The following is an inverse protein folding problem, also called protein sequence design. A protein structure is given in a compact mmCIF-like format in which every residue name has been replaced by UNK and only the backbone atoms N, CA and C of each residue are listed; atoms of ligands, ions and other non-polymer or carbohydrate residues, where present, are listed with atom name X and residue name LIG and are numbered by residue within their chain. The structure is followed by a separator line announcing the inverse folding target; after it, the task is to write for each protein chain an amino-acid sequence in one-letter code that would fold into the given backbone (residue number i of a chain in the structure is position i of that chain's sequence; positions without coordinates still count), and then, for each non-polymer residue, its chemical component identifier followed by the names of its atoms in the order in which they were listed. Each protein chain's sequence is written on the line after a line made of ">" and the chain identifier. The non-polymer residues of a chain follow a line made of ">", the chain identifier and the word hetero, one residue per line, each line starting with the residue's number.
data_IF_480154413350
#
_entry.id   IF_480154413350
#
_cell.length_a   1.000
_cell.length_b   1.000
_cell.length_c   1.000
_cell.angle_alpha   90.00
_cell.angle_beta   90.00
_cell.angle_gamma   90.00
#
_symmetry.space_group_name_H-M   'P 1'
#
loop_
_entity.id
_entity.type
_entity.pdbx_description
1 polymer ?
#
# COMPACT_ATOMS: atom_id res chain seq x y z
N UNK A 1 -28.91 9.53 -28.84
CA UNK A 1 -27.29 10.10 -29.17
C UNK A 1 -26.24 9.14 -29.16
N UNK A 2 -26.35 9.18 -30.28
CA UNK A 2 -24.90 7.97 -30.62
C UNK A 2 -23.74 8.56 -29.88
N UNK A 3 -22.71 7.51 -29.14
CA UNK A 3 -21.45 8.26 -28.65
C UNK A 3 -20.38 8.63 -30.14
N UNK A 4 -20.04 10.01 -30.31
CA UNK A 4 -18.82 10.36 -31.10
C UNK A 4 -18.05 9.02 -31.41
N UNK A 5 -17.91 8.60 -32.83
CA UNK A 5 -16.73 7.78 -33.11
C UNK A 5 -15.61 8.15 -32.62
N UNK A 6 -14.85 7.02 -31.87
CA UNK A 6 -13.82 7.76 -31.47
C UNK A 6 -12.73 6.70 -32.28
N UNK A 7 -12.34 7.28 -32.96
CA UNK A 7 -11.42 5.72 -34.77
C UNK A 7 -10.14 5.47 -33.44
N UNK A 8 -9.74 4.64 -33.51
CA UNK A 8 -8.39 4.09 -33.00
C UNK A 8 -7.51 4.99 -32.97
N UNK A 9 -6.29 5.11 -32.02
CA UNK A 9 -5.33 5.90 -31.91
C UNK A 9 -4.17 5.34 -33.32
N UNK A 10 -4.19 6.36 -34.08
CA UNK A 10 -3.28 5.65 -35.57
C UNK A 10 -1.95 6.05 -34.88
N UNK A 11 -1.40 4.84 -34.30
CA UNK A 11 -0.01 4.43 -34.03
C UNK A 11 1.14 5.08 -35.72
N UNK A 12 1.80 6.10 -35.17
CA UNK A 12 2.78 5.83 -36.19
C UNK A 12 3.84 4.53 -36.92
N UNK A 13 3.64 4.54 -38.03
CA UNK A 13 4.49 3.27 -38.98
C UNK A 13 5.50 3.61 -38.91
N UNK A 14 5.97 4.63 -39.30
CA UNK A 14 7.49 5.24 -39.32
C UNK A 14 8.21 5.72 -38.45
N UNK A 15 8.62 5.02 -37.37
CA UNK A 15 9.42 4.98 -35.97
C UNK A 15 10.49 4.26 -36.42
N UNK A 16 11.42 4.85 -36.24
CA UNK A 16 12.64 4.40 -36.34
C UNK A 16 13.56 3.99 -34.98
N UNK A 17 12.89 2.65 -35.03
CA UNK A 17 13.22 1.56 -33.96
C UNK A 17 15.19 1.79 -33.59
N UNK A 18 15.58 1.30 -34.53
CA UNK A 18 17.22 1.77 -34.09
C UNK A 18 17.73 2.74 -33.38
N UNK A 19 17.07 4.32 -34.12
CA UNK A 19 17.20 5.18 -32.78
C UNK A 19 16.83 5.17 -31.81
N UNK A 20 15.41 5.18 -31.52
CA UNK A 20 14.57 4.63 -30.30
C UNK A 20 15.57 4.35 -29.41
N UNK A 21 15.75 2.79 -29.74
CA UNK A 21 16.82 1.91 -28.63
C UNK A 21 18.52 2.70 -28.41
N UNK A 22 18.59 3.61 -29.50
CA UNK A 22 20.04 4.47 -28.91
C UNK A 22 19.45 5.19 -27.94
N UNK A 23 18.75 6.23 -28.21
CA UNK A 23 17.84 7.13 -26.86
C UNK A 23 17.25 6.51 -25.99
N UNK A 24 17.35 4.79 -25.95
CA UNK A 24 17.02 4.18 -24.46
C UNK A 24 18.11 4.05 -23.77
N UNK A 25 19.06 3.71 -24.68
CA UNK A 25 20.32 3.15 -24.11
C UNK A 25 21.09 4.69 -23.55
N UNK A 26 21.34 5.30 -24.27
CA UNK A 26 21.97 7.01 -23.39
C UNK A 26 21.39 7.30 -22.36
N UNK A 27 19.73 7.33 -22.04
CA UNK A 27 19.00 7.47 -20.67
C UNK A 27 19.24 6.68 -19.89
N UNK A 28 19.27 5.55 -19.80
CA UNK A 28 19.89 4.29 -18.80
C UNK A 28 20.91 4.58 -18.95
N UNK A 29 22.42 4.91 -19.41
CA UNK A 29 23.51 5.07 -18.90
C UNK A 29 23.95 6.03 -18.15
N UNK A 30 23.05 7.31 -18.22
CA UNK A 30 23.15 8.62 -17.41
C UNK A 30 22.73 8.11 -16.03
N UNK A 31 22.13 7.06 -15.58
CA UNK A 31 21.53 6.44 -14.20
C UNK A 31 21.73 5.18 -14.32
N UNK A 32 22.59 4.55 -14.69
CA UNK A 32 23.32 2.93 -13.98
C UNK A 32 24.35 3.80 -12.72
N UNK A 33 24.63 3.01 -11.54
CA UNK A 33 25.25 3.46 -10.63
C UNK A 33 25.76 2.32 -9.77
N UNK A 34 27.02 2.24 -9.81
CA UNK A 34 27.66 1.02 -9.81
C UNK A 34 27.91 0.80 -8.14
N UNK A 35 26.98 1.34 -7.06
CA UNK A 35 26.30 0.95 -5.68
C UNK A 35 25.26 0.19 -5.82
N UNK A 36 24.48 0.17 -7.15
CA UNK A 36 23.15 -0.85 -7.13
C UNK A 36 21.88 -0.01 -6.09
N UNK A 37 21.53 -1.18 -5.42
CA UNK A 37 20.61 -0.97 -4.02
C UNK A 37 20.98 0.08 -3.18
N UNK A 38 22.15 -0.01 -3.16
CA UNK A 38 23.24 0.29 -2.10
C UNK A 38 23.42 1.85 -1.75
N UNK A 39 22.61 2.55 -2.85
CA UNK A 39 22.62 4.17 -2.75
C UNK A 39 21.09 4.32 -1.97
N UNK A 40 20.73 3.37 -1.55
CA UNK A 40 19.47 3.93 -0.63
C UNK A 40 19.84 3.39 0.76
N UNK A 41 19.31 4.52 1.90
CA UNK A 41 19.58 4.49 3.10
C UNK A 41 18.60 3.41 3.66
N UNK A 42 18.71 1.88 4.26
CA UNK A 42 18.55 1.79 5.16
C UNK A 42 17.81 2.14 6.31
N UNK A 43 16.59 2.46 6.61
CA UNK A 43 16.11 3.03 7.59
C UNK A 43 16.23 2.23 9.49
N UNK A 44 17.76 2.65 9.78
CA UNK A 44 18.25 1.99 11.11
C UNK A 44 18.68 2.99 11.56
N UNK A 45 18.49 2.94 13.11
CA UNK A 45 18.57 3.79 14.11
C UNK A 45 17.48 4.96 14.16
N UNK A 46 18.47 6.23 13.55
CA UNK A 46 18.13 7.81 14.25
C UNK A 46 16.65 7.50 12.96
N UNK A 47 16.50 7.07 12.21
CA UNK A 47 15.52 6.90 10.91
C UNK A 47 14.62 5.66 11.40
N UNK A 48 14.85 4.68 12.51
CA UNK A 48 13.53 3.68 13.07
C UNK A 48 12.58 4.07 13.09
N UNK A 49 12.48 5.16 13.66
CA UNK A 49 10.89 6.01 13.99
C UNK A 49 9.47 6.14 12.79
N UNK A 50 10.87 6.42 11.68
CA UNK A 50 9.85 6.70 10.57
C UNK A 50 9.22 5.52 9.90
N UNK A 51 9.17 3.92 10.62
CA UNK A 51 9.01 3.06 9.77
C UNK A 51 8.20 2.47 11.08
N UNK A 52 8.86 2.43 12.56
CA UNK A 52 8.25 1.49 13.64
C UNK A 52 7.37 2.01 14.23
N UNK A 53 6.99 3.25 14.23
CA UNK A 53 5.67 4.22 14.90
C UNK A 53 4.87 4.23 14.02
N UNK A 54 3.62 3.71 14.53
CA UNK A 54 2.09 4.30 13.78
C UNK A 54 1.85 5.77 14.11
N UNK A 55 1.53 6.81 13.02
CA UNK A 55 1.44 8.01 13.24
C UNK A 55 -0.46 7.70 13.21
N UNK A 56 -1.02 7.36 12.99
CA UNK A 56 -2.52 7.38 13.50
C UNK A 56 -3.01 6.35 14.63
N UNK A 57 -1.99 5.52 14.72
CA UNK A 57 -3.17 4.61 16.28
C UNK A 57 -2.03 4.69 17.22
N UNK A 58 -2.10 5.24 18.46
CA UNK A 58 -1.02 5.24 19.64
C UNK A 58 -0.82 3.55 20.09
N UNK A 59 0.03 2.98 20.40
CA UNK A 59 -0.25 1.35 20.13
C UNK A 59 -0.75 0.96 22.07
N UNK A 60 -1.78 0.38 21.95
CA UNK A 60 -2.94 -0.26 23.28
C UNK A 60 -1.76 -0.51 23.95
N UNK A 61 -2.17 0.00 25.57
CA UNK A 61 -1.67 -0.98 26.70
C UNK A 61 -1.99 -2.37 27.10
N UNK A 62 -1.13 -3.37 26.39
CA UNK A 62 -1.59 -4.40 27.07
C UNK A 62 -0.06 -5.59 27.11
N UNK A 63 -0.39 -6.56 28.10
CA UNK A 63 0.46 -7.53 28.51
C UNK A 63 1.20 -7.92 27.56
N UNK A 64 2.60 -8.65 27.57
CA UNK A 64 2.66 -9.71 26.00
C UNK A 64 1.68 -10.81 26.58
N UNK A 65 1.75 -11.34 24.90
CA UNK A 65 0.53 -12.48 24.84
C UNK A 65 1.61 -13.93 24.93
N UNK A 66 1.31 -14.64 25.66
CA UNK A 66 1.55 -16.05 25.38
C UNK A 66 0.34 -16.90 25.16
N UNK A 67 0.79 -17.95 24.00
CA UNK A 67 -0.50 -18.59 23.14
C UNK A 67 0.03 -19.52 22.02
N UNK A 68 -0.70 -20.57 22.21
CA UNK A 68 -0.56 -21.84 20.78
C UNK A 68 -2.01 -21.50 20.25
N UNK A 69 -0.99 -21.04 18.76
CA UNK A 69 -1.91 -20.85 18.01
C UNK A 69 -2.17 -21.96 16.61
N UNK A 70 -2.76 -21.88 15.85
CA UNK A 70 -2.96 -22.85 15.29
C UNK A 70 -2.56 -22.49 14.01
N UNK A 71 -3.12 -21.28 13.31
CA UNK A 71 -2.27 -20.71 12.04
C UNK A 71 -2.44 -19.15 12.70
N UNK A 72 -0.84 -18.71 12.19
CA UNK A 72 -0.77 -16.74 12.38
C UNK A 72 -0.75 -16.75 10.98
N UNK A 73 -1.50 -15.39 10.53
CA UNK A 73 -0.93 -14.76 9.48
C UNK A 73 -0.29 -13.52 9.79
N UNK A 74 0.84 -13.69 8.89
CA UNK A 74 1.34 -12.29 8.90
C UNK A 74 0.91 -11.06 8.37
N UNK A 75 0.30 -9.65 8.75
CA UNK A 75 -0.03 -8.65 7.71
C UNK A 75 -1.46 -8.65 7.96
N UNK A 76 -1.88 -7.87 8.36
CA UNK A 76 -3.31 -7.20 8.06
C UNK A 76 -3.48 -6.29 6.78
N UNK A 77 -2.95 -6.77 5.44
CA UNK A 77 -3.48 -5.94 4.39
C UNK A 77 -4.46 -6.92 3.24
N UNK A 78 -4.53 -6.76 2.07
CA UNK A 78 -5.68 -7.80 1.60
C UNK A 78 -5.03 -9.04 1.76
N UNK A 79 -3.64 -9.29 1.17
CA UNK A 79 -3.41 -10.58 1.68
C UNK A 79 -3.73 -11.61 2.98
N UNK A 80 -3.99 -10.94 4.20
CA UNK A 80 -3.99 -11.64 4.90
C UNK A 80 -5.74 -10.92 5.71
N UNK A 81 -6.51 -10.50 5.31
CA UNK A 81 -7.74 -10.04 5.27
C UNK A 81 -8.47 -11.57 4.29
N UNK A 82 -8.15 -11.67 3.18
CA UNK A 82 -8.08 -12.55 2.15
C UNK A 82 -7.97 -14.16 2.74
N UNK A 83 -6.70 -14.39 3.55
CA UNK A 83 -6.46 -15.42 4.73
C UNK A 83 -7.26 -15.77 5.15
N UNK A 84 -7.49 -14.31 6.23
CA UNK A 84 -8.05 -15.09 7.23
C UNK A 84 -10.05 -15.40 6.91
N UNK A 85 -10.24 -14.59 6.00
CA UNK A 85 -11.76 -15.09 5.61
C UNK A 85 -11.99 -16.25 5.30
N UNK A 86 -11.01 -16.88 4.23
CA UNK A 86 -11.00 -18.34 3.26
C UNK A 86 -11.13 -19.42 4.72
N UNK A 87 -9.80 -19.09 5.36
CA UNK A 87 -9.98 -19.98 6.97
C UNK A 87 -11.05 -20.15 7.68
N UNK A 88 -11.78 -18.61 8.21
CA UNK A 88 -12.87 -18.87 8.64
C UNK A 88 -13.66 -19.28 8.24
N UNK A 89 -14.08 -19.33 6.51
CA UNK A 89 -15.45 -19.85 5.45
C UNK A 89 -15.18 -21.47 5.92
N UNK A 90 -13.58 -21.83 5.51
CA UNK A 90 -13.47 -23.23 6.01
C UNK A 90 -13.51 -24.16 7.20
N UNK A 91 -13.83 -22.88 8.24
CA UNK A 91 -14.31 -23.52 9.83
C UNK A 91 -12.91 -23.82 10.30
N UNK A 92 -11.82 -22.86 10.30
CA UNK A 92 -10.56 -23.37 11.04
C UNK A 92 -11.04 -21.73 12.30
N UNK A 93 -11.32 -22.12 13.51
CA UNK A 93 -11.36 -21.14 14.52
C UNK A 93 -10.38 -20.89 14.66
N UNK A 94 -8.95 -21.57 15.32
CA UNK A 94 -7.69 -20.30 15.72
C UNK A 94 -7.01 -19.87 14.86
N UNK A 95 -7.44 -18.89 14.00
CA UNK A 95 -6.74 -18.14 13.30
C UNK A 95 -5.74 -16.55 13.95
N UNK A 96 -5.09 -16.50 13.88
CA UNK A 96 -4.40 -15.04 14.34
C UNK A 96 -3.47 -14.16 13.35
N UNK A 97 -4.19 -12.85 13.11
CA UNK A 97 -3.45 -12.12 12.33
C UNK A 97 -2.73 -10.69 12.93
N UNK A 98 -1.22 -11.30 13.00
CA UNK A 98 -0.47 -10.21 13.39
C UNK A 98 -0.02 -8.57 12.82
N UNK A 99 -0.28 -7.34 13.07
CA UNK A 99 -0.27 -6.65 12.03
C UNK A 99 0.41 -5.50 12.90
N UNK A 100 1.31 -4.62 12.54
CA UNK A 100 2.28 -3.32 12.67
C UNK A 100 1.24 -2.31 13.06
N UNK A 101 0.27 -1.99 12.23
CA UNK A 101 -0.80 -1.01 12.24
C UNK A 101 -1.65 -1.34 13.32
N UNK A 102 -2.63 -0.11 13.47
CA UNK A 102 -3.41 -0.20 14.76
C UNK A 102 -4.81 -0.50 13.63
N UNK A 103 -4.51 -0.82 12.36
CA UNK A 103 -6.13 -1.36 11.99
C UNK A 103 -5.70 -1.68 10.73
N UNK A 104 -6.69 -2.75 10.26
CA UNK A 104 -6.21 -3.62 8.78
C UNK A 104 -6.44 -2.36 7.64
N UNK A 105 -5.83 -2.76 6.58
CA UNK A 105 -5.73 -2.22 5.65
C UNK A 105 -4.21 -2.19 4.66
N UNK A 106 -3.46 -2.94 5.38
CA UNK A 106 -1.56 -2.35 4.93
C UNK A 106 -1.28 -1.75 4.04
N UNK A 107 -1.12 -1.19 3.15
CA UNK A 107 -1.09 -0.36 2.04
C UNK A 107 -1.54 0.92 2.39
N UNK A 108 -3.30 0.53 2.27
CA UNK A 108 -4.47 1.66 2.55
C UNK A 108 -4.49 1.68 3.46
N UNK A 109 -4.02 1.37 4.39
CA UNK A 109 -3.94 1.82 6.37
C UNK A 109 -2.71 2.82 6.31
N UNK A 110 -1.73 2.34 5.67
CA UNK A 110 -0.35 3.45 5.60
C UNK A 110 -0.19 4.35 4.95
N UNK A 111 -0.59 4.10 3.75
CA UNK A 111 -0.97 5.60 2.93
C UNK A 111 -2.03 5.84 3.13
N UNK A 112 -2.30 7.79 3.46
CA UNK A 112 -3.47 9.15 3.85
C UNK A 112 -3.04 10.22 3.01
N UNK A 113 -1.68 9.96 2.03
CA UNK A 113 -1.61 11.41 1.46
C UNK A 113 -3.10 11.79 0.72
N UNK A 114 -3.07 12.89 0.66
CA UNK A 114 -4.21 13.23 -0.70
C UNK A 114 -3.94 12.54 -1.96
N UNK A 115 -4.99 12.74 -2.41
CA UNK A 115 -5.31 12.01 -3.62
C UNK A 115 -4.95 10.54 -3.86
N UNK A 116 -4.79 9.76 -2.72
CA UNK A 116 -4.18 8.60 -3.32
C UNK A 116 -5.24 7.47 -3.80
N UNK A 117 -5.39 6.72 -4.44
CA UNK A 117 -6.04 6.25 -5.61
C UNK A 117 -5.28 4.98 -6.40
N UNK A 118 -6.75 3.72 -6.59
CA UNK A 118 -5.68 3.18 -7.13
C UNK A 118 -5.39 3.22 -8.60
N UNK A 119 -4.70 2.36 -8.93
CA UNK A 119 -4.03 2.58 -10.26
C UNK A 119 -4.94 1.12 -11.58
N UNK A 120 -5.31 0.56 -10.81
CA UNK A 120 -6.08 -0.89 -11.21
C UNK A 120 -7.73 -0.21 -11.20
N UNK A 121 -8.41 -1.08 -12.09
CA UNK A 121 -9.74 -0.90 -12.30
C UNK A 121 -10.36 -1.61 -10.99
N UNK A 122 -10.99 -0.84 -9.99
CA UNK A 122 -11.66 -0.74 -8.70
C UNK A 122 -12.56 -2.38 -8.69
N UNK A 123 -13.47 -2.95 -9.58
CA UNK A 123 -13.94 -4.34 -9.80
C UNK A 123 -13.22 -5.19 -9.72
N UNK A 124 -11.82 -5.33 -10.55
CA UNK A 124 -10.72 -6.20 -10.72
C UNK A 124 -10.04 -6.31 -9.43
N UNK A 125 -9.57 -4.96 -8.57
CA UNK A 125 -8.56 -5.03 -7.59
C UNK A 125 -9.27 -5.23 -6.31
N UNK A 126 -9.95 -4.79 -5.76
CA UNK A 126 -10.94 -4.64 -4.61
C UNK A 126 -11.61 -6.19 -4.41
N UNK A 127 -11.11 -6.78 -3.31
CA UNK A 127 -11.73 -8.31 -3.35
C UNK A 127 -12.95 -8.36 -2.41
N UNK A 128 -13.67 -9.43 -2.86
CA UNK A 128 -14.78 -9.69 -2.07
C UNK A 128 -16.20 -8.46 -1.85
N UNK A 129 -16.38 -7.78 -3.44
CA UNK A 129 -17.31 -6.79 -3.33
C UNK A 129 -18.95 -8.16 -3.60
N UNK A 130 -18.95 -8.69 -4.47
CA UNK A 130 -20.06 -9.73 -4.29
C UNK A 130 -20.57 -10.06 -2.51
N UNK A 131 -19.40 -10.65 -1.97
CA UNK A 131 -19.33 -11.29 -0.61
C UNK A 131 -20.00 -10.07 0.19
N UNK A 132 -19.59 -9.10 0.35
CA UNK A 132 -20.07 -7.49 0.96
C UNK A 132 -20.78 -6.73 0.29
N UNK A 133 -21.51 -7.62 -1.00
CA UNK A 133 -22.26 -6.55 -1.99
C UNK A 133 -22.31 -5.23 -2.03
N UNK A 134 -20.90 -4.71 -2.35
CA UNK A 134 -20.28 -3.50 -2.24
C UNK A 134 -20.08 -3.16 -3.72
N UNK A 135 -20.83 -1.78 -4.34
CA UNK A 135 -20.28 -1.29 -5.37
C UNK A 135 -19.46 -0.38 -5.39
N UNK A 136 -17.62 -0.16 -5.77
CA UNK A 136 -17.11 0.91 -5.90
C UNK A 136 -17.55 1.84 -5.92
N UNK A 137 -16.93 3.40 -5.42
CA UNK A 137 -18.12 4.60 -6.10
C UNK A 137 -17.66 4.73 -7.49
N UNK A 138 -16.21 4.69 -7.92
CA UNK A 138 -15.15 5.07 -8.93
C UNK A 138 -14.63 4.05 -9.70
N UNK A 139 -14.49 3.96 -11.22
CA UNK A 139 -13.43 3.15 -11.79
C UNK A 139 -12.46 3.07 -10.86
N UNK A 140 -11.79 3.94 -10.43
CA UNK A 140 -10.44 3.90 -9.44
C UNK A 140 -10.53 4.73 -8.46
N UNK A 141 -10.83 3.50 -7.49
CA UNK A 141 -11.40 3.88 -6.25
C UNK A 141 -10.07 5.12 -5.48
N UNK A 142 -10.71 5.68 -4.46
CA UNK A 142 -9.87 6.08 -3.66
C UNK A 142 -9.33 5.56 -2.31
N UNK A 143 -8.18 6.11 -2.01
CA UNK A 143 -7.40 5.02 -1.11
C UNK A 143 -7.90 5.08 0.50
N UNK A 144 -8.88 5.80 0.49
CA UNK A 144 -9.87 5.93 1.64
C UNK A 144 -11.10 4.88 1.75
N UNK A 145 -11.66 4.92 0.63
CA UNK A 145 -12.90 3.83 0.16
C UNK A 145 -12.19 2.38 -0.06
N UNK A 146 -10.98 1.96 -0.15
CA UNK A 146 -10.20 0.73 -0.18
C UNK A 146 -10.18 0.89 1.13
N UNK A 147 -9.54 1.64 2.24
CA UNK A 147 -8.96 1.30 3.64
C UNK A 147 -10.80 1.13 4.26
N UNK A 148 -11.91 1.69 3.91
CA UNK A 148 -13.38 1.64 4.66
C UNK A 148 -13.24 0.52 4.45
N UNK A 149 -13.27 -0.62 2.55
CA UNK A 149 -13.70 -1.61 2.34
C UNK A 149 -12.58 -2.68 3.33
N UNK A 150 -11.79 -2.38 3.60
CA UNK A 150 -10.46 -3.40 4.26
C UNK A 150 -11.55 -3.82 5.64
N UNK A 151 -12.08 -2.89 6.31
CA UNK A 151 -12.61 -2.42 7.20
C UNK A 151 -14.04 -3.38 7.24
N UNK A 152 -14.64 -3.29 6.47
CA UNK A 152 -15.84 -3.98 5.96
C UNK A 152 -15.32 -5.38 5.88
N UNK A 153 -14.37 -6.06 5.29
CA UNK A 153 -13.79 -7.32 5.35
C UNK A 153 -13.80 -8.07 6.68
N UNK A 154 -13.00 -7.02 7.51
CA UNK A 154 -12.69 -7.41 8.93
C UNK A 154 -13.69 -7.62 9.56
N UNK A 155 -14.55 -6.52 9.42
CA UNK A 155 -16.20 -6.73 10.38
C UNK A 155 -16.93 -8.10 10.23
N UNK A 156 -17.41 -8.02 8.84
CA UNK A 156 -17.96 -9.26 8.36
C UNK A 156 -17.79 -10.60 8.32
N UNK A 157 -16.06 -10.90 8.42
CA UNK A 157 -15.65 -12.08 8.94
C UNK A 157 -15.18 -12.40 10.54
N UNK A 158 -15.89 -11.37 11.12
CA UNK A 158 -15.15 -11.54 12.65
C UNK A 158 -13.76 -11.57 12.70
N UNK A 159 -12.56 -11.10 11.89
CA UNK A 159 -11.49 -10.87 11.81
C UNK A 159 -10.37 -10.02 12.88
N UNK A 160 -11.57 -9.08 13.62
CA UNK A 160 -10.87 -8.43 14.80
C UNK A 160 -10.63 -9.18 15.56
N UNK A 161 -11.37 -9.83 15.89
CA UNK A 161 -11.05 -10.84 17.78
C UNK A 161 -10.13 -11.37 17.39
N UNK A 162 -9.82 -11.94 15.92
CA UNK A 162 -8.79 -12.76 16.06
C UNK A 162 -6.90 -11.91 15.60
N UNK A 163 -7.11 -10.57 15.76
CA UNK A 163 -6.46 -9.37 15.15
C UNK A 163 -5.32 -8.80 16.18
N UNK A 164 -4.18 -9.18 16.46
CA UNK A 164 -2.47 -9.05 17.24
C UNK A 164 -2.25 -7.66 16.89
N UNK A 165 -2.99 -6.60 16.71
CA UNK A 165 -2.52 -4.58 15.96
C UNK A 165 -0.94 -4.18 16.94
N UNK A 166 -0.77 -3.14 16.23
CA UNK A 166 0.32 -2.34 16.90
C UNK A 166 1.99 -3.31 16.93
N UNK A 167 1.81 -4.60 16.52
CA UNK A 167 2.87 -5.36 16.81
C UNK A 167 3.72 -6.13 15.27
N UNK A 168 4.87 -5.88 15.46
CA UNK A 168 5.72 -6.04 14.81
C UNK A 168 6.26 -7.51 14.95
N UNK A 169 6.29 -8.45 14.45
CA UNK A 169 6.62 -10.13 14.08
C UNK A 169 8.79 -9.41 13.72
N UNK A 170 9.91 -9.52 14.31
CA UNK A 170 10.64 -9.91 14.78
C UNK A 170 11.61 -10.98 14.32
N UNK A 171 11.19 -12.18 14.57
CA UNK A 171 11.75 -13.37 14.42
C UNK A 171 10.48 -15.02 13.97
N UNK A 172 10.94 -15.59 13.29
CA UNK A 172 10.13 -16.44 13.33
C UNK A 172 11.17 -17.97 13.66
N UNK A 173 11.07 -18.90 14.49
CA UNK A 173 11.90 -20.09 14.20
C UNK A 173 11.24 -21.20 14.40
N UNK A 174 11.43 -22.16 13.72
CA UNK A 174 10.89 -23.77 14.08
C UNK A 174 11.38 -23.80 15.33
N UNK A 175 10.71 -24.52 16.45
CA UNK A 175 10.72 -25.61 17.66
C UNK A 175 10.70 -27.04 17.52
N UNK A 176 11.67 -27.76 16.94
CA UNK A 176 11.61 -29.05 16.79
C UNK A 176 10.86 -29.90 17.68
N UNK A 177 11.29 -29.40 19.66
CA UNK A 177 10.79 -30.22 21.06
C UNK A 177 9.00 -29.93 20.93
N UNK A 178 8.82 -28.83 20.42
CA UNK A 178 7.14 -28.14 20.54
C UNK A 178 6.00 -28.82 19.38
N UNK A 179 6.98 -29.23 18.11
CA UNK A 179 6.74 -28.95 16.67
C UNK A 179 5.73 -27.99 16.12
N UNK A 180 6.48 -26.37 16.58
CA UNK A 180 5.21 -25.24 16.43
C UNK A 180 6.54 -24.06 16.13
N UNK A 181 6.19 -22.82 15.16
CA UNK A 181 7.24 -21.88 15.06
C UNK A 181 7.03 -21.32 16.16
N UNK A 182 8.04 -20.51 16.76
CA UNK A 182 7.86 -19.53 17.90
C UNK A 182 8.40 -18.07 17.08
N UNK A 183 7.30 -17.40 17.04
CA UNK A 183 7.10 -15.87 16.89
C UNK A 183 7.82 -14.80 17.90
N UNK A 184 9.08 -14.25 17.71
CA UNK A 184 9.04 -13.11 18.39
C UNK A 184 8.31 -11.83 18.27
N UNK A 185 7.99 -10.86 18.94
CA UNK A 185 7.77 -9.81 18.86
C UNK A 185 8.36 -8.91 19.55
N UNK A 186 7.77 -7.61 18.82
CA UNK A 186 8.47 -6.31 19.60
C UNK A 186 8.17 -6.12 21.14
N UNK A 187 7.20 -6.48 21.28
CA UNK A 187 6.57 -6.80 22.58
C UNK A 187 6.80 -8.03 23.34
N UNK A 188 7.43 -8.52 23.21
CA UNK A 188 7.90 -9.95 24.45
C UNK A 188 7.04 -10.92 23.86
N UNK A 189 6.07 -10.89 23.47
CA UNK A 189 4.82 -11.89 22.70
C UNK A 189 5.51 -13.14 22.85
N UNK A 190 4.98 -13.98 23.34
CA UNK A 190 5.35 -15.76 23.12
C UNK A 190 4.47 -16.80 22.55
N UNK A 191 4.17 -16.35 21.08
CA UNK A 191 3.48 -17.01 20.32
C UNK A 191 4.08 -18.48 19.60
N UNK A 192 3.04 -19.05 19.66
CA UNK A 192 3.59 -20.60 19.10
C UNK A 192 2.58 -21.02 18.37
N UNK A 193 3.09 -20.94 17.02
CA UNK A 193 2.02 -20.72 15.64
C UNK A 193 2.00 -22.49 14.95
N UNK A 194 1.05 -23.30 14.60
CA UNK A 194 1.50 -24.44 14.30
C UNK A 194 1.67 -24.43 12.79
N UNK A 195 0.78 -23.56 12.14
CA UNK A 195 1.67 -22.81 10.79
C UNK A 195 1.47 -21.50 10.56
N UNK A 196 2.35 -20.48 9.60
CA UNK A 196 2.35 -19.13 9.30
C UNK A 196 2.27 -18.72 7.92
N UNK A 197 1.30 -18.18 8.06
CA UNK A 197 1.21 -17.45 6.72
C UNK A 197 1.68 -16.08 6.36
N UNK A 198 2.24 -16.17 5.43
CA UNK A 198 3.38 -14.72 4.94
C UNK A 198 2.22 -13.93 3.99
N UNK A 199 1.85 -12.73 4.71
CA UNK A 199 1.12 -12.36 3.96
C UNK A 199 1.50 -10.44 4.33
N UNK A 200 2.85 -10.55 4.45
CA UNK A 200 3.26 -9.14 4.45
C UNK A 200 3.76 -7.75 3.61
N UNK A 201 3.48 -8.20 2.47
CA UNK A 201 3.56 -7.34 1.29
C UNK A 201 4.71 -7.06 0.62
N UNK A 202 5.02 -6.69 -0.31
CA UNK A 202 5.90 -6.42 -0.59
C UNK A 202 6.68 -5.10 -0.44
N UNK A 203 5.60 -4.23 -0.26
CA UNK A 203 6.08 -2.60 -0.32
C UNK A 203 5.91 -1.76 1.15
N UNK A 204 6.21 -2.98 1.73
CA UNK A 204 6.19 -2.31 3.56
C UNK A 204 7.22 -1.24 4.08
N UNK A 205 8.27 -1.34 3.81
CA UNK A 205 9.56 -0.57 4.22
C UNK A 205 10.20 0.56 3.03
N UNK A 206 9.52 1.82 3.57
CA UNK A 206 10.30 3.00 2.88
C UNK A 206 11.77 2.82 3.39
N UNK A 207 12.01 3.31 1.41
CA UNK A 207 13.38 3.68 1.36
C UNK A 207 13.77 5.05 1.43
N UNK A 208 14.75 5.37 1.95
CA UNK A 208 15.54 6.86 1.83
C UNK A 208 16.87 7.30 0.93
N UNK A 209 16.67 8.65 -0.01
CA UNK A 209 17.36 7.94 -0.93
C UNK A 209 18.74 8.42 -0.09
N UNK A 210 20.29 8.31 -0.52
CA UNK A 210 21.41 8.43 0.18
C UNK A 210 22.30 9.94 -0.12
N UNK A 211 21.39 11.33 0.01
CA UNK A 211 21.45 12.66 -0.20
C UNK A 211 22.52 12.64 0.86
N UNK A 212 23.77 13.30 0.46
CA UNK A 212 24.62 13.47 1.19
C UNK A 212 24.15 14.85 2.82
N UNK A 213 24.19 15.01 3.84
CA UNK A 213 23.52 15.87 4.56
C UNK A 213 22.18 16.08 4.75
N UNK A 214 21.56 14.54 4.69
CA UNK A 214 20.23 14.69 4.36
C UNK A 214 19.51 14.73 5.77
N UNK A 215 20.31 14.25 6.71
CA UNK A 215 20.47 14.08 8.63
C UNK A 215 20.21 15.80 8.80
N UNK A 216 20.99 16.45 8.16
CA UNK A 216 21.24 17.94 8.58
C UNK A 216 20.14 19.40 8.34
N UNK A 217 19.41 18.47 7.58
CA UNK A 217 17.85 19.27 7.20
C UNK A 217 16.81 19.63 8.47
N UNK A 218 17.25 20.58 8.86
CA UNK A 218 16.56 21.33 9.73
C UNK A 218 14.97 21.40 9.26
N UNK A 219 14.18 21.69 8.96
CA UNK A 219 12.86 21.50 8.57
C UNK A 219 11.77 20.23 8.32
N UNK A 220 10.85 20.45 8.42
CA UNK A 220 10.11 19.20 8.34
C UNK A 220 10.01 18.49 7.39
N UNK A 221 10.49 17.17 7.59
CA UNK A 221 10.71 16.23 6.64
C UNK A 221 9.73 15.00 7.16
N UNK A 222 8.75 14.00 5.78
CA UNK A 222 8.26 13.36 6.18
C UNK A 222 8.55 12.57 5.25
N UNK A 223 7.70 11.36 4.71
CA UNK A 223 8.04 10.17 3.89
C UNK A 223 6.06 10.42 3.54
N UNK A 224 6.11 10.00 2.26
CA UNK A 224 4.79 9.64 1.77
C UNK A 224 3.72 8.89 2.33
N UNK A 225 4.11 7.88 3.16
CA UNK A 225 3.37 6.86 3.75
C UNK A 225 2.83 7.84 5.18
N UNK A 226 3.46 8.23 5.57
CA UNK A 226 3.34 8.97 7.17
C UNK A 226 3.40 10.61 6.86
N UNK A 227 2.21 11.08 6.12
CA UNK A 227 1.90 12.09 5.87
C UNK A 227 1.42 12.99 6.80
N UNK A 228 1.33 14.82 6.59
CA UNK A 228 1.26 15.66 7.42
C UNK A 228 -0.34 16.63 6.87
N UNK A 229 -0.25 16.26 7.94
CA UNK A 229 -1.96 17.56 7.54
C UNK A 229 -1.55 18.90 7.41
N UNK A 230 -0.46 19.43 7.93
CA UNK A 230 0.19 21.05 7.93
C UNK A 230 0.82 21.52 6.56
N UNK A 231 0.27 22.49 6.01
CA UNK A 231 0.61 22.93 4.94
C UNK A 231 1.84 23.64 5.27
N UNK A 232 2.90 23.68 4.77
CA UNK A 232 4.08 24.61 4.87
C UNK A 232 4.51 25.17 4.02
N UNK A 233 5.08 26.42 4.34
CA UNK A 233 5.01 27.39 3.49
C UNK A 233 6.19 27.21 1.91
N UNK A 234 6.59 26.50 2.28
CA UNK A 234 7.46 26.26 0.84
C UNK A 234 7.34 24.48 0.84
N UNK A 235 7.39 23.42 -0.10
CA UNK A 235 7.64 21.99 0.19
C UNK A 235 8.36 21.78 -0.65
N UNK A 236 9.32 20.91 -0.94
CA UNK A 236 10.31 19.98 -1.90
C UNK A 236 9.67 18.54 -1.71
N UNK A 237 9.70 17.71 -3.27
CA UNK A 237 9.03 16.73 -2.99
C UNK A 237 10.33 15.92 -3.68
N UNK A 238 10.89 14.83 -3.18
CA UNK A 238 11.73 14.21 -3.80
C UNK A 238 11.21 12.58 -4.56
N UNK A 239 10.95 12.69 -5.40
CA UNK A 239 10.13 11.08 -5.93
C UNK A 239 11.05 10.56 -6.72
N UNK A 240 10.68 8.82 -6.63
CA UNK A 240 11.75 7.91 -7.34
C UNK A 240 10.66 7.06 -7.87
N UNK A 241 10.24 7.16 -9.35
CA UNK A 241 9.26 6.38 -9.89
C UNK A 241 9.65 4.40 -9.45
N UNK A 242 9.34 3.57 -8.52
CA UNK A 242 9.13 2.06 -8.69
C UNK A 242 7.85 1.48 -8.56
N UNK A 243 6.58 1.32 -9.79
CA UNK A 243 5.32 0.50 -9.35
C UNK A 243 4.64 0.81 -8.54
N UNK A 244 4.80 1.10 -7.57
CA UNK A 244 3.71 1.15 -6.19
C UNK A 244 4.10 2.57 -5.59
N UNK A 245 5.04 3.20 -5.73
CA UNK A 245 5.66 4.67 -5.01
C UNK A 245 5.78 5.02 -6.82
N UNK A 246 5.89 4.94 -7.27
CA UNK A 246 5.48 5.66 -9.08
C UNK A 246 4.47 6.81 -9.25
N UNK A 247 3.77 6.73 -7.99
CA UNK A 247 2.15 7.88 -8.63
C UNK A 247 2.01 8.32 -6.60
N UNK A 248 3.36 8.23 -5.75
CA UNK A 248 2.90 9.09 -4.61
C UNK A 248 3.69 10.35 -4.82
N UNK A 249 4.53 10.26 -5.60
CA UNK A 249 4.87 11.78 -5.65
C UNK A 249 3.98 12.35 -6.71
N UNK A 250 3.62 12.10 -8.04
CA UNK A 250 1.98 12.95 -8.87
C UNK A 250 1.05 13.24 -8.23
N UNK A 251 0.57 11.76 -6.81
CA UNK A 251 -0.92 12.41 -6.07
C UNK A 251 -0.38 13.27 -5.26
N UNK A 252 0.72 13.23 -4.22
CA UNK A 252 0.61 14.27 -3.05
C UNK A 252 0.90 15.40 -3.30
N UNK A 253 1.05 16.21 -4.42
CA UNK A 253 0.83 17.61 -5.24
C UNK A 253 -0.94 17.76 -5.62
N UNK A 254 -1.73 16.64 -5.58
CA UNK A 254 -3.19 17.09 -6.21
C UNK A 254 -3.98 17.77 -5.56
N UNK A 255 -3.49 18.97 -4.57
CA UNK A 255 -3.94 20.42 -4.28
C UNK A 255 -3.49 21.24 -4.65
N UNK A 256 -4.05 22.41 -6.03
CA UNK A 256 -2.71 23.64 -6.09
C UNK A 256 -2.64 24.20 -5.13
N UNK A 257 -1.49 24.88 -4.65
CA UNK A 257 -1.12 25.78 -3.69
C UNK A 257 -2.10 26.73 -3.54
N UNK A 258 -2.07 27.30 -2.40
CA UNK A 258 -2.50 28.78 -1.84
C UNK A 258 -1.44 29.25 -2.77
N UNK A 259 -1.91 30.72 -3.30
CA UNK A 259 -0.98 31.96 -4.18
C UNK A 259 0.04 31.87 -3.29
N UNK A 260 0.54 31.56 -2.24
CA UNK A 260 1.87 32.21 -1.40
C UNK A 260 2.77 31.18 -1.41
N UNK A 261 2.52 29.58 -1.66
CA UNK A 261 3.71 28.51 -1.45
C UNK A 261 4.16 28.00 -2.80
N UNK A 262 5.27 27.94 -2.57
CA UNK A 262 6.51 27.64 -3.61
C UNK A 262 6.76 26.00 -3.56
N UNK A 263 6.93 25.75 -4.68
CA UNK A 263 6.98 23.77 -4.92
C UNK A 263 7.89 23.20 -5.93
N UNK A 264 9.10 22.60 -5.33
CA UNK A 264 9.99 21.86 -6.12
C UNK A 264 9.80 20.72 -5.49
N UNK A 265 10.26 19.91 -7.13
CA UNK A 265 9.87 18.56 -7.84
C UNK A 265 10.82 18.02 -8.24
N UNK A 266 11.76 17.67 -7.23
CA UNK A 266 13.19 16.39 -7.79
C UNK A 266 12.80 15.14 -8.66
N UNK A 267 13.02 15.37 -9.63
CA UNK A 267 13.27 13.97 -10.39
C UNK A 267 14.57 13.36 -10.88
N UNK A 268 14.84 12.67 -10.56
CA UNK A 268 16.16 11.86 -11.23
C UNK A 268 15.58 11.08 -12.54
N UNK A 269 14.44 10.75 -12.62
CA UNK A 269 13.98 10.37 -13.74
C UNK A 269 12.78 10.56 -14.08
N UNK A 270 12.02 10.30 -15.22
CA UNK A 270 10.64 11.07 -16.46
C UNK A 270 10.11 9.44 -15.75
N UNK A 271 8.93 9.42 -15.17
CA UNK A 271 7.74 8.06 -15.13
C UNK A 271 7.00 8.30 -16.88
N UNK A 272 6.70 7.59 -17.29
CA UNK A 272 6.17 7.76 -18.20
C UNK A 272 4.29 7.54 -17.65
N UNK A 273 3.42 8.44 -17.81
CA UNK A 273 1.67 8.51 -17.67
C UNK A 273 1.41 8.06 -18.28
N UNK A 274 -0.16 7.42 -18.41
CA UNK A 274 -1.28 7.41 -19.19
C UNK A 274 -2.05 8.40 -18.90
N UNK A 275 -3.18 8.74 -19.18
CA UNK A 275 -4.73 9.00 -19.11
C UNK A 275 -5.42 8.10 -18.35
N UNK A 276 -5.95 8.34 -16.97
CA UNK A 276 -6.68 7.52 -16.29
C UNK A 276 -8.06 8.64 -16.76
N UNK A 277 -9.36 7.43 -17.39
CA UNK A 277 -10.17 7.65 -17.44
C UNK A 277 -11.62 8.39 -16.57
N UNK A 278 -11.19 9.60 -15.37
CA UNK A 278 -11.88 9.55 -14.26
C UNK A 278 -13.97 10.21 -14.55
N UNK A 279 -14.23 8.84 -14.67
CA UNK A 279 -15.84 8.94 -15.39
C UNK A 279 -15.92 8.03 -14.05
N UNK A 280 -17.28 8.74 -12.94
CA UNK A 280 -18.35 7.85 -12.37
C UNK A 280 -18.58 6.57 -13.01
N UNK A 281 -19.27 5.18 -12.39
CA UNK A 281 -19.62 4.38 -12.72
C UNK A 281 -21.09 4.64 -13.60
N UNK A 282 -21.43 4.46 -14.52
CA UNK A 282 -22.37 4.80 -15.30
C UNK A 282 -23.43 3.71 -14.79
N UNK A 283 -24.25 4.44 -13.86
CA UNK A 283 -25.66 3.15 -13.46
C UNK A 283 -26.13 2.57 -14.78
N UNK A 284 -25.68 1.57 -14.58
CA UNK A 284 -26.32 -0.22 -15.62
C UNK A 284 -27.60 -0.28 -14.40
N UNK A 285 -28.54 0.68 -14.58
CA UNK A 285 -29.90 -0.25 -14.20
C UNK A 285 -30.30 -1.32 -14.80
N UNK A 286 -30.00 -2.20 -14.44
CA UNK A 286 -30.04 -3.93 -14.71
C UNK A 286 -31.54 -4.34 -13.91
N UNK A 287 -32.66 -3.90 -15.34
CA UNK A 287 -33.32 -4.10 -15.61
C UNK A 287 -33.55 -5.59 -15.96
N UNK A 288 -33.39 -6.46 -14.90
CA UNK A 288 -34.37 -7.80 -14.66
C UNK A 288 -35.13 -8.19 -15.75
N UNK A 289 -35.68 -8.41 -16.80
CA UNK A 289 -37.36 -9.19 -17.25
C UNK A 289 -37.44 -9.95 -16.39
N UNK A 290 -38.81 -9.64 -15.80
CA UNK A 290 -40.13 -10.59 -14.74
C UNK A 290 -40.04 -11.76 -15.59
N UNK A 291 -39.85 -12.61 -15.79
CA UNK A 291 -40.19 -14.33 -16.57
C UNK A 291 -41.18 -14.48 -15.31
N UNK A 292 -42.30 -14.02 -16.33
CA UNK A 292 -43.92 -14.28 -16.22
C UNK A 292 -44.10 -15.83 -16.75
N UNK A 293 -44.57 -16.63 -15.44
CA UNK A 293 -44.75 -18.30 -15.14
C UNK A 293 -46.57 -18.21 -16.33
#
# INVERSE_FOLDING_TARGET
>A
MTAPDCPPTQTPQDIDLPALREKYRREREKRLRPEGSRQYIELVDDFAGYYESDPYTPPPDRAPISADIDVLVLGGGFGGLLCGAYLKKAGVDDVRIIELGGDFGGVWYWNRYPGLQCDNESYCYVPLLEELNYIPSKKFADGTEIYEHCRRIGKHYGLYDSAIFSTQVRALRWDDEIKRWRVGTNRDDDLRARFVVMASGPFHRPKLPGIPGIKDFRGTAFTVPAGTTTTPAATATVGWSTFATSESGWWAPGRPPSRSCRTWAGMPSTSTSFSAPRHPWARATMCLPTLRG
#
